data_IF_293425546222
#
_entry.id   IF_293425546222
#
_cell.length_a   1.000
_cell.length_b   1.000
_cell.length_c   1.000
_cell.angle_alpha   90.00
_cell.angle_beta   90.00
_cell.angle_gamma   90.00
#
_symmetry.space_group_name_H-M   'P 1'
#
loop_
_entity.id
_entity.type
_entity.pdbx_description
1 polymer ?
#
# COMPACT_ATOMS: atom_id res chain seq x y z
N UNK A 1 -1.27 -1.66 -21.30
CA UNK A 1 -0.48 -1.80 -19.79
C UNK A 1 -1.26 -2.27 -18.99
N UNK A 2 -0.91 -2.54 -17.71
CA UNK A 2 -1.26 -3.01 -16.58
C UNK A 2 -1.07 -2.18 -15.31
N UNK A 3 -1.78 -1.01 -15.26
CA UNK A 3 -1.08 0.02 -13.87
C UNK A 3 -0.85 -1.11 -12.66
N UNK A 4 0.21 -0.83 -12.06
CA UNK A 4 0.57 -1.63 -11.22
C UNK A 4 0.67 -0.81 -9.53
N UNK A 5 0.29 -2.06 -8.53
CA UNK A 5 0.44 -1.15 -7.19
C UNK A 5 1.49 -0.68 -6.93
N UNK A 6 2.74 -0.91 -7.71
CA UNK A 6 3.97 -0.21 -7.30
C UNK A 6 3.96 1.27 -7.88
N UNK A 7 3.90 1.51 -9.49
CA UNK A 7 3.50 2.48 -9.81
C UNK A 7 2.26 3.58 -8.91
N UNK A 8 1.67 2.81 -8.34
CA UNK A 8 0.54 3.77 -7.41
C UNK A 8 0.97 4.25 -6.20
N UNK A 9 2.18 3.34 -5.76
CA UNK A 9 2.45 3.78 -4.57
C UNK A 9 3.54 5.04 -4.40
N UNK A 10 4.67 4.84 -6.03
CA UNK A 10 5.66 5.77 -6.12
C UNK A 10 5.11 6.66 -6.90
N UNK A 11 4.08 6.85 -7.19
CA UNK A 11 3.53 8.03 -8.17
C UNK A 11 3.55 9.73 -7.32
N UNK A 12 3.64 10.71 -7.75
CA UNK A 12 3.75 11.84 -7.14
C UNK A 12 2.49 12.34 -7.22
N UNK A 13 1.98 12.48 -5.62
CA UNK A 13 0.73 13.42 -5.39
C UNK A 13 1.10 14.99 -5.28
N UNK A 14 0.39 15.87 -5.97
CA UNK A 14 -0.09 17.39 -6.12
C UNK A 14 -0.56 16.95 -4.64
N UNK A 15 0.53 17.93 -3.97
CA UNK A 15 -0.19 18.41 -2.56
C UNK A 15 -1.49 19.23 -2.77
N UNK A 16 -1.53 19.99 -2.94
CA UNK A 16 -3.14 20.60 -3.53
C UNK A 16 -4.27 19.82 -3.93
N UNK A 17 -4.10 19.07 -4.62
CA UNK A 17 -5.02 18.12 -5.04
C UNK A 17 -4.95 17.02 -5.00
N UNK A 18 -4.27 16.39 -3.77
CA UNK A 18 -3.81 15.16 -3.60
C UNK A 18 -5.29 13.93 -3.02
N UNK A 19 -6.42 14.43 -2.78
CA UNK A 19 -7.78 13.74 -2.82
C UNK A 19 -7.71 12.94 -4.26
N UNK A 20 -8.38 14.08 -4.85
CA UNK A 20 -8.54 14.37 -6.82
C UNK A 20 -7.18 13.17 -7.15
N UNK A 21 -6.44 13.50 -7.29
CA UNK A 21 -4.74 12.72 -7.62
C UNK A 21 -5.07 11.35 -7.30
N UNK A 22 -4.96 11.10 -5.91
CA UNK A 22 -5.49 9.38 -5.47
C UNK A 22 -7.09 8.77 -6.23
N UNK A 23 -7.70 9.91 -6.02
CA UNK A 23 -8.90 8.67 -6.89
C UNK A 23 -8.42 8.57 -7.96
N UNK A 24 -8.40 9.93 -8.96
CA UNK A 24 -7.77 9.08 -10.30
C UNK A 24 -6.82 8.23 -10.93
N UNK A 25 -5.54 8.06 -9.40
CA UNK A 25 -4.80 6.83 -9.79
C UNK A 25 -5.31 5.67 -8.79
N UNK A 26 -6.42 5.06 -8.19
CA UNK A 26 -6.76 4.67 -8.07
C UNK A 26 -7.79 3.98 -8.91
N UNK A 27 -9.25 4.94 -9.66
CA UNK A 27 -9.78 4.69 -10.79
C UNK A 27 -8.85 3.67 -12.16
N UNK A 28 -7.52 4.09 -12.19
CA UNK A 28 -6.87 2.98 -13.27
C UNK A 28 -6.91 1.73 -13.25
N UNK A 29 -7.35 1.14 -11.52
CA UNK A 29 -7.61 -0.39 -11.20
C UNK A 29 -8.84 -0.78 -11.75
N UNK A 30 -9.62 0.12 -11.83
CA UNK A 30 -11.09 -0.58 -12.78
C UNK A 30 -10.96 -1.08 -13.93
N UNK A 31 -11.68 -1.72 -14.17
CA UNK A 31 -11.65 -2.97 -15.61
C UNK A 31 -10.16 -3.90 -15.38
N UNK A 32 -9.13 -3.63 -14.38
CA UNK A 32 -7.90 -4.36 -14.40
C UNK A 32 -8.53 -5.68 -14.00
N UNK A 33 -7.90 -7.11 -14.23
CA UNK A 33 -8.10 -8.20 -13.72
C UNK A 33 -7.82 -8.54 -11.85
N UNK A 34 -9.20 -8.31 -11.00
CA UNK A 34 -9.11 -8.54 -9.93
C UNK A 34 -7.73 -9.65 -9.21
N UNK A 35 -7.40 -10.52 -9.43
CA UNK A 35 -6.66 -11.84 -8.84
C UNK A 35 -4.81 -10.76 -9.71
N UNK A 36 -5.13 -10.32 -10.62
CA UNK A 36 -3.41 -9.20 -11.05
C UNK A 36 -3.26 -8.09 -10.02
N UNK A 37 -4.29 -7.60 -9.80
CA UNK A 37 -3.97 -6.43 -8.90
C UNK A 37 -3.93 -6.74 -7.56
N UNK A 38 -4.44 -8.21 -7.10
CA UNK A 38 -4.46 -8.36 -5.54
C UNK A 38 -3.03 -9.04 -5.18
N UNK A 39 -2.43 -9.89 -6.48
CA UNK A 39 -1.23 -9.99 -6.80
C UNK A 39 0.25 -9.60 -6.62
N UNK A 40 -0.17 -8.45 -7.70
CA UNK A 40 0.99 -6.78 -7.64
C UNK A 40 0.57 -6.70 -6.21
N UNK A 41 -0.54 -6.04 -5.48
CA UNK A 41 -0.57 -5.70 -3.90
C UNK A 41 -0.19 -6.29 -2.92
N UNK A 42 0.16 -7.71 -2.90
CA UNK A 42 1.01 -8.67 -2.17
C UNK A 42 2.67 -8.73 -2.28
N UNK A 43 2.99 -8.52 -3.56
CA UNK A 43 3.83 -8.26 -3.66
C UNK A 43 4.64 -7.01 -3.36
N UNK A 44 3.51 -5.89 -3.29
CA UNK A 44 4.36 -4.52 -2.64
C UNK A 44 4.31 -4.37 -1.32
N UNK A 45 3.52 -5.73 -0.50
CA UNK A 45 3.73 -6.28 1.03
C UNK A 45 5.22 -6.67 1.89
N UNK A 46 5.72 -7.25 0.95
CA UNK A 46 6.87 -8.08 1.22
C UNK A 46 7.81 -7.83 2.46
N UNK A 47 8.44 -6.71 1.48
CA UNK A 47 9.37 -5.73 2.39
C UNK A 47 9.14 -4.87 3.16
N UNK A 48 7.51 -4.80 3.87
CA UNK A 48 6.86 -3.70 4.58
C UNK A 48 6.96 -2.61 3.94
N UNK A 49 6.06 -1.57 4.49
CA UNK A 49 5.66 -0.74 4.09
C UNK A 49 5.36 0.91 4.63
N UNK A 50 5.94 1.78 4.32
CA UNK A 50 5.88 3.23 5.36
C UNK A 50 4.26 3.56 5.14
N UNK A 51 4.34 4.61 6.49
CA UNK A 51 2.58 5.31 6.90
C UNK A 51 2.06 5.86 5.75
N UNK A 52 2.93 6.30 4.52
CA UNK A 52 1.92 7.20 3.39
C UNK A 52 1.64 6.29 2.36
N UNK A 53 2.45 4.95 2.67
CA UNK A 53 1.86 3.59 1.65
C UNK A 53 0.66 2.87 2.36
N UNK A 54 1.03 2.70 3.34
CA UNK A 54 -0.52 2.34 3.90
C UNK A 54 -1.92 3.11 3.85
N UNK A 55 -1.74 4.43 3.81
CA UNK A 55 -3.08 5.34 3.74
C UNK A 55 -3.28 4.90 2.67
N UNK A 56 -2.57 4.89 1.44
CA UNK A 56 -2.59 4.78 -0.18
C UNK A 56 -3.27 3.51 -0.25
N UNK A 57 -2.74 2.30 0.63
CA UNK A 57 -3.06 0.88 0.34
C UNK A 57 -4.70 0.87 0.70
N UNK A 58 -4.92 1.37 2.27
CA UNK A 58 -6.40 1.39 2.63
C UNK A 58 -7.08 1.79 1.53
N UNK A 59 -7.29 3.01 0.91
CA UNK A 59 -8.13 3.71 -0.42
C UNK A 59 -8.08 2.92 -1.50
N UNK A 60 -7.36 2.11 -1.71
CA UNK A 60 -7.03 1.51 -3.00
C UNK A 60 -7.84 0.17 -3.04
N UNK A 61 -7.63 -0.74 -1.33
CA UNK A 61 -8.70 -2.05 -0.95
C UNK A 61 -10.15 -1.47 -1.14
N UNK A 62 -10.78 -0.36 -0.69
CA UNK A 62 -11.78 0.50 -0.80
C UNK A 62 -12.59 0.70 -2.10
N UNK A 63 -10.94 0.74 -2.92
CA UNK A 63 -12.03 0.92 -3.84
C UNK A 63 -11.73 0.00 -5.17
N UNK A 64 -11.16 -1.58 -4.48
CA UNK A 64 -11.59 -2.77 -4.74
C UNK A 64 -12.24 -3.34 -4.25
N UNK A 65 -13.16 -2.88 -3.21
CA UNK A 65 -14.28 -3.44 -2.53
C UNK A 65 -15.55 -3.06 -3.42
N UNK A 66 -15.61 -1.60 -3.50
CA UNK A 66 -16.89 -0.77 -4.34
C UNK A 66 -16.94 -0.69 -5.63
N UNK A 67 -16.06 -1.03 -6.69
CA UNK A 67 -15.83 -0.42 -7.94
C UNK A 67 -15.18 -2.02 -8.48
N UNK A 68 -14.28 -2.81 -7.78
CA UNK A 68 -13.74 -4.25 -8.79
C UNK A 68 -14.25 -5.05 -8.28
N UNK A 69 -15.29 -5.36 -7.73
CA UNK A 69 -16.02 -6.77 -7.06
C UNK A 69 -15.09 -7.58 -6.32
N UNK A 70 -14.17 -6.83 -5.52
CA UNK A 70 -13.45 -7.35 -4.07
C UNK A 70 -14.27 -7.71 -3.15
N UNK A 71 -14.79 -9.66 -2.95
CA UNK A 71 -15.45 -9.70 -1.82
C UNK A 71 -15.16 -8.88 -0.49
N UNK A 72 -16.11 -9.18 0.41
CA UNK A 72 -15.49 -8.59 1.97
C UNK A 72 -14.51 -9.08 2.71
N UNK A 73 -14.35 -10.92 2.71
CA UNK A 73 -13.64 -11.51 3.09
C UNK A 73 -12.15 -10.88 2.88
N UNK A 74 -12.18 -11.05 1.55
CA UNK A 74 -10.57 -10.66 0.53
C UNK A 74 -10.39 -9.13 1.15
N UNK A 75 -11.24 -8.68 1.19
CA UNK A 75 -10.71 -7.14 1.97
C UNK A 75 -10.00 -7.26 3.25
N UNK A 76 -10.89 -7.71 4.17
CA UNK A 76 -10.56 -7.72 5.51
C UNK A 76 -9.39 -8.38 5.32
N UNK A 77 -9.17 -9.78 4.61
CA UNK A 77 -7.66 -9.92 4.99
C UNK A 77 -6.34 -9.47 3.94
N UNK A 78 -7.02 -7.91 2.82
CA UNK A 78 -6.68 -7.44 2.38
C UNK A 78 -5.47 -6.35 3.54
N UNK A 79 -6.98 -5.77 4.27
CA UNK A 79 -6.27 -4.81 5.69
C UNK A 79 -5.40 -5.20 6.69
N UNK A 80 -5.42 -6.60 6.81
CA UNK A 80 -4.72 -7.20 7.75
C UNK A 80 -3.41 -7.65 7.61
N UNK A 81 -3.42 -7.51 6.30
CA UNK A 81 -1.73 -8.24 5.15
C UNK A 81 -1.42 -6.74 5.25
N UNK A 82 -1.47 -5.97 4.94
CA UNK A 82 -1.22 -4.12 4.85
C UNK A 82 -0.70 -3.78 6.50
N UNK A 83 -1.41 -3.93 7.55
CA UNK A 83 -1.43 -3.68 9.09
C UNK A 83 -0.20 -4.40 9.42
N UNK A 84 0.10 -5.62 8.80
CA UNK A 84 1.25 -6.55 9.57
C UNK A 84 2.01 -6.14 8.79
N UNK A 85 2.43 -5.74 6.95
CA UNK A 85 3.88 -4.99 6.82
C UNK A 85 3.64 -3.62 7.11
N UNK A 86 3.14 -2.93 7.51
CA UNK A 86 2.93 -1.68 8.38
C UNK A 86 4.44 -2.21 9.85
N UNK A 87 4.02 -3.05 10.61
CA UNK A 87 4.29 -3.43 11.61
C UNK A 87 5.75 -4.00 11.24
N UNK A 88 6.04 -4.65 10.45
CA UNK A 88 7.39 -4.92 10.03
C UNK A 88 8.42 -3.82 9.78
N UNK A 89 7.88 -2.71 9.54
CA UNK A 89 8.68 -1.39 8.91
C UNK A 89 9.34 -0.65 10.42
N UNK A 90 8.05 -1.12 11.37
CA UNK A 90 8.36 -0.35 13.11
C UNK A 90 9.29 -1.68 13.76
N UNK A 91 9.03 -2.85 13.73
CA UNK A 91 9.88 -3.71 14.29
C UNK A 91 11.65 -4.18 13.87
N UNK A 92 11.95 -3.02 13.32
CA UNK A 92 12.87 -3.71 12.71
C UNK A 92 14.17 -2.05 13.69
N UNK A 93 14.61 -2.27 14.52
CA UNK A 93 15.40 -1.05 15.14
C UNK A 93 16.99 -1.19 14.70
N UNK A 94 16.98 0.19 14.13
CA UNK A 94 18.56 0.59 13.96
C UNK A 94 19.69 -0.84 14.65
N UNK A 95 19.95 -1.51 14.72
CA UNK A 95 21.46 -2.47 14.74
C UNK A 95 22.39 -1.47 14.32
N UNK A 96 22.53 -0.01 15.15
CA UNK A 96 24.20 0.08 14.58
C UNK A 96 24.10 1.79 15.71
N UNK A 97 23.99 1.49 16.60
CA UNK A 97 24.63 2.75 17.31
C UNK A 97 25.10 2.42 19.05
N UNK A 98 26.29 1.39 18.80
CA UNK A 98 27.52 1.12 19.79
C UNK A 98 27.85 2.69 20.59
N UNK A 99 27.25 3.11 21.45
CA UNK A 99 27.27 4.58 22.52
C UNK A 99 28.61 3.66 23.59
N UNK A 100 29.98 3.82 23.12
CA UNK A 100 31.48 3.88 23.19
C UNK A 100 30.95 5.11 24.25
N UNK A 101 30.32 4.47 25.71
CA UNK A 101 30.91 5.76 26.72
C UNK A 101 32.27 5.42 26.92
N UNK A 102 33.12 6.65 26.23
CA UNK A 102 34.74 6.31 26.98
C UNK A 102 34.42 8.03 27.93
N UNK A 103 35.44 7.25 29.10
CA UNK A 103 35.94 8.24 30.81
C UNK A 103 35.21 8.13 31.45
#
# INVERSE_FOLDING_TARGET
MTYTVREFLDADLDRLRRASNLEALTARFTGQPLPETVANLRAALVDGIGMEDFRRLHILISHLYHHCGAGFQLTADLFAEVGQALARTTITPERGGTHVLSD
#
